data_IF_776301078431
#
_entry.id   IF_776301078431
#
_cell.length_a   1.000
_cell.length_b   1.000
_cell.length_c   1.000
_cell.angle_alpha   90.00
_cell.angle_beta   90.00
_cell.angle_gamma   90.00
#
_symmetry.space_group_name_H-M   'P 1'
#
loop_
_entity.id
_entity.type
_entity.pdbx_description
1 polymer ?
#
# COMPACT_ATOMS: atom_id res chain seq x y z
N UNK A 1 10.77 -38.45 -46.82
CA UNK A 1 10.63 -39.07 -45.81
C UNK A 1 9.93 -37.39 -44.99
N UNK A 2 8.58 -37.67 -44.84
CA UNK A 2 8.51 -36.43 -44.09
C UNK A 2 8.87 -36.79 -42.30
N UNK A 3 9.59 -35.89 -41.60
CA UNK A 3 9.74 -35.46 -40.20
C UNK A 3 8.41 -35.13 -39.62
N UNK A 4 7.33 -35.95 -39.23
CA UNK A 4 6.71 -35.47 -37.97
C UNK A 4 7.37 -34.35 -36.79
N UNK A 5 6.60 -33.37 -36.86
CA UNK A 5 7.19 -32.34 -36.06
C UNK A 5 6.46 -33.06 -34.55
N UNK A 6 7.12 -33.53 -33.89
CA UNK A 6 6.59 -34.14 -32.39
C UNK A 6 5.81 -32.78 -31.75
N UNK A 7 4.59 -32.84 -31.38
CA UNK A 7 4.26 -32.06 -30.70
C UNK A 7 4.41 -32.45 -29.34
N UNK A 8 4.96 -31.20 -28.82
CA UNK A 8 5.15 -31.41 -27.03
C UNK A 8 4.17 -31.76 -26.52
N UNK A 9 3.80 -32.81 -25.67
CA UNK A 9 2.77 -33.18 -24.69
C UNK A 9 3.30 -31.75 -23.96
N UNK A 10 1.63 -30.92 -23.50
CA UNK A 10 1.67 -29.82 -22.44
C UNK A 10 2.20 -30.41 -21.36
N UNK A 11 3.18 -29.88 -20.78
CA UNK A 11 3.53 -30.65 -19.61
C UNK A 11 2.34 -30.29 -18.35
N UNK A 12 2.07 -30.96 -17.84
CA UNK A 12 1.51 -30.97 -16.27
C UNK A 12 1.69 -29.85 -15.78
N UNK A 13 1.88 -28.66 -16.17
CA UNK A 13 2.41 -27.32 -15.41
C UNK A 13 1.61 -27.08 -14.48
N UNK A 14 1.76 -27.39 -12.98
CA UNK A 14 0.99 -26.83 -12.07
C UNK A 14 1.05 -25.06 -11.79
N UNK A 15 -0.20 -24.78 -13.06
CA UNK A 15 -0.16 -23.44 -12.50
C UNK A 15 -0.91 -23.10 -11.03
N UNK A 16 -0.25 -22.16 -10.47
CA UNK A 16 0.11 -21.39 -9.33
C UNK A 16 -1.23 -20.97 -9.70
N UNK A 17 -2.25 -20.92 -8.48
CA UNK A 17 -3.61 -19.90 -8.21
C UNK A 17 -3.56 -18.91 -8.12
N UNK A 18 -2.08 -18.52 -8.23
CA UNK A 18 -1.86 -16.98 -7.87
C UNK A 18 -1.91 -16.65 -9.50
N UNK A 19 -1.92 -17.48 -10.23
CA UNK A 19 -1.50 -16.68 -11.76
C UNK A 19 -2.47 -15.81 -12.41
N UNK A 20 -2.02 -14.94 -13.79
CA UNK A 20 -2.93 -14.62 -14.49
C UNK A 20 -2.87 -14.60 -15.84
N UNK A 21 -3.74 -15.19 -16.46
CA UNK A 21 -3.32 -15.03 -18.09
C UNK A 21 -3.60 -13.69 -18.42
N UNK A 22 -3.54 -13.35 -19.34
CA UNK A 22 -3.60 -12.05 -19.99
C UNK A 22 -4.40 -12.36 -21.44
N UNK A 23 -4.43 -13.50 -22.00
CA UNK A 23 -5.77 -13.97 -22.97
C UNK A 23 -6.65 -13.02 -22.86
N UNK A 24 -7.41 -12.48 -21.70
CA UNK A 24 -8.79 -12.11 -21.53
C UNK A 24 -8.96 -10.66 -21.51
N UNK A 25 -7.23 -10.00 -21.16
CA UNK A 25 -7.49 -8.71 -20.83
C UNK A 25 -7.65 -7.69 -21.91
N UNK A 26 -8.62 -6.47 -21.15
CA UNK A 26 -8.54 -5.62 -21.98
C UNK A 26 -7.68 -4.86 -22.48
N UNK A 27 -6.59 -4.43 -21.38
CA UNK A 27 -5.13 -4.32 -21.51
C UNK A 27 -3.89 -5.03 -22.27
N UNK A 28 -4.21 -6.22 -23.11
CA UNK A 28 -3.78 -6.50 -23.84
C UNK A 28 -3.34 -5.87 -25.09
N UNK A 29 -2.22 -5.78 -25.90
CA UNK A 29 -1.83 -5.35 -26.97
C UNK A 29 -1.23 -6.40 -28.02
N UNK A 30 -2.39 -6.83 -28.97
CA UNK A 30 -1.54 -7.28 -30.00
C UNK A 30 -1.38 -6.79 -31.29
N UNK A 31 0.01 -7.87 -31.85
CA UNK A 31 0.42 -7.20 -33.56
C UNK A 31 0.41 -8.98 -33.99
N UNK A 32 -0.31 -9.00 -35.29
CA UNK A 32 0.43 -10.44 -35.65
C UNK A 32 -0.60 -11.45 -34.85
N UNK A 33 -1.60 -11.37 -34.22
CA UNK A 33 -2.14 -12.30 -32.99
C UNK A 33 -0.90 -12.97 -32.08
N UNK A 34 0.22 -11.94 -31.75
CA UNK A 34 1.37 -12.45 -30.76
C UNK A 34 0.73 -10.90 -30.02
N UNK A 35 0.57 -10.97 -28.39
CA UNK A 35 0.64 -10.06 -27.46
C UNK A 35 1.98 -9.43 -27.38
N UNK A 36 2.35 -8.26 -27.72
CA UNK A 36 3.41 -7.69 -27.86
C UNK A 36 3.72 -6.62 -26.58
N UNK A 37 2.40 -6.04 -26.20
CA UNK A 37 2.18 -5.42 -25.00
C UNK A 37 1.38 -5.43 -23.50
N UNK A 38 1.44 -4.29 -23.01
CA UNK A 38 -0.05 -3.66 -21.97
C UNK A 38 0.04 -3.26 -22.10
N UNK A 39 -1.13 -1.94 -21.83
CA UNK A 39 -1.59 -0.14 -22.10
C UNK A 39 -1.85 -0.20 -20.99
N UNK A 40 -1.66 -1.21 -19.76
CA UNK A 40 -1.29 -0.04 -18.73
C UNK A 40 -0.33 -0.89 -17.66
N UNK A 41 0.90 -0.74 -19.14
CA UNK A 41 2.47 -0.67 -18.19
C UNK A 41 2.89 -1.96 -17.35
N UNK A 42 1.85 -3.06 -17.54
CA UNK A 42 2.16 -3.93 -16.43
C UNK A 42 3.31 -5.21 -16.65
N UNK A 43 3.28 -5.48 -18.19
CA UNK A 43 3.58 -6.52 -18.63
C UNK A 43 5.35 -6.02 -18.84
N UNK A 44 5.55 -4.99 -18.89
CA UNK A 44 7.64 -4.49 -18.49
C UNK A 44 7.78 -4.35 -17.08
N UNK A 45 7.03 -4.37 -16.04
CA UNK A 45 7.25 -4.32 -15.11
C UNK A 45 7.29 -5.98 -14.19
N UNK A 46 7.07 -6.75 -14.55
CA UNK A 46 6.94 -7.59 -14.49
C UNK A 46 8.29 -8.46 -14.91
N UNK A 47 8.23 -7.90 -16.20
CA UNK A 47 9.50 -8.40 -16.78
C UNK A 47 11.15 -7.50 -15.82
N UNK A 48 10.74 -6.53 -15.33
CA UNK A 48 11.96 -6.03 -14.70
C UNK A 48 12.14 -6.67 -13.33
N UNK A 49 10.70 -7.06 -12.60
CA UNK A 49 10.74 -7.74 -11.26
C UNK A 49 11.36 -9.28 -11.61
N UNK A 50 11.85 -9.69 -12.62
CA UNK A 50 12.04 -11.36 -12.82
C UNK A 50 10.72 -11.71 -12.94
N UNK A 51 10.06 -11.59 -12.86
CA UNK A 51 8.64 -12.63 -13.13
C UNK A 51 8.87 -13.58 -14.12
N UNK A 52 8.44 -14.62 -14.06
CA UNK A 52 8.49 -16.14 -15.07
C UNK A 52 6.95 -15.62 -15.48
N UNK A 53 6.79 -14.89 -16.97
CA UNK A 53 6.32 -15.02 -18.49
C UNK A 53 6.39 -16.14 -19.22
N UNK A 54 5.40 -16.70 -19.14
CA UNK A 54 4.86 -17.91 -19.94
C UNK A 54 4.17 -17.55 -21.63
N UNK A 55 4.51 -18.03 -22.35
CA UNK A 55 3.65 -17.56 -23.45
C UNK A 55 2.47 -18.70 -23.59
N UNK A 56 1.45 -18.46 -23.80
CA UNK A 56 0.04 -19.58 -23.80
C UNK A 56 -0.78 -18.67 -25.53
N UNK A 57 -1.04 -20.13 -25.89
CA UNK A 57 -2.40 -20.05 -26.95
C UNK A 57 -3.48 -20.23 -26.51
N UNK A 58 -4.11 -19.61 -27.04
CA UNK A 58 -5.86 -19.73 -27.28
C UNK A 58 -6.22 -20.81 -28.50
N UNK A 59 -7.25 -21.56 -28.58
CA UNK A 59 -7.91 -22.35 -29.69
C UNK A 59 -7.97 -21.43 -31.09
N UNK A 60 -7.33 -20.07 -30.86
CA UNK A 60 -7.48 -19.30 -31.84
C UNK A 60 -6.18 -19.08 -32.43
N UNK A 61 -5.19 -19.68 -32.12
CA UNK A 61 -3.42 -19.42 -32.20
C UNK A 61 -3.11 -18.10 -31.86
N UNK A 62 -3.77 -17.32 -31.00
CA UNK A 62 -3.49 -16.20 -30.46
C UNK A 62 -2.32 -16.79 -29.17
N UNK A 63 -1.36 -15.70 -29.07
CA UNK A 63 -0.30 -16.01 -28.28
C UNK A 63 -0.45 -14.77 -27.11
N UNK A 64 -0.83 -15.23 -26.25
CA UNK A 64 -0.62 -13.96 -24.78
C UNK A 64 0.16 -14.55 -23.65
N UNK A 65 0.62 -13.67 -22.65
CA UNK A 65 1.23 -14.27 -21.58
C UNK A 65 0.49 -14.82 -20.22
N UNK A 66 1.33 -15.97 -19.61
CA UNK A 66 0.40 -15.87 -18.56
C UNK A 66 1.95 -15.52 -17.38
N UNK A 67 1.18 -14.93 -16.41
CA UNK A 67 1.80 -13.85 -15.33
C UNK A 67 1.98 -15.28 -14.23
N UNK A 68 2.79 -16.08 -14.09
CA UNK A 68 3.18 -17.24 -13.26
C UNK A 68 3.18 -16.54 -11.97
N UNK A 69 2.47 -17.70 -10.83
CA UNK A 69 2.26 -16.82 -9.59
C UNK A 69 2.34 -15.93 -9.07
N UNK A 70 1.66 -14.72 -10.16
CA UNK A 70 1.53 -13.40 -9.63
C UNK A 70 0.38 -13.27 -9.76
N UNK A 71 -0.84 -12.72 -8.99
CA UNK A 71 -2.10 -11.41 -9.93
C UNK A 71 -1.59 -10.38 -10.08
N UNK A 72 -2.28 -10.39 -11.84
CA UNK A 72 -2.53 -8.82 -11.45
C UNK A 72 -3.27 -7.72 -11.62
N UNK A 73 -3.38 -6.89 -9.99
CA UNK A 73 -4.31 -5.98 -9.95
C UNK A 73 -4.70 -4.95 -10.66
N UNK A 74 -4.61 -5.04 -12.28
CA UNK A 74 -4.67 -4.25 -13.39
C UNK A 74 -5.62 -4.85 -14.04
N UNK A 75 -5.69 -6.73 -13.99
CA UNK A 75 -6.42 -7.46 -14.90
C UNK A 75 -8.06 -6.85 -14.91
N UNK A 76 -8.66 -7.28 -16.04
CA UNK A 76 -9.80 -6.74 -16.58
C UNK A 76 -10.48 -7.30 -17.36
N UNK A 77 -11.50 -8.22 -17.81
CA UNK A 77 -12.16 -8.58 -19.03
C UNK A 77 -12.72 -7.59 -19.74
N UNK A 78 -13.23 -7.99 -20.67
CA UNK A 78 -14.12 -7.20 -21.82
C UNK A 78 -15.52 -7.10 -21.12
N UNK A 79 -16.07 -8.37 -20.64
CA UNK A 79 -17.24 -8.32 -19.76
C UNK A 79 -17.30 -7.32 -18.80
N UNK A 80 -16.03 -7.13 -17.81
CA UNK A 80 -15.81 -5.95 -16.98
C UNK A 80 -15.76 -4.51 -17.28
N UNK A 81 -15.11 -4.72 -18.30
CA UNK A 81 -15.14 -3.17 -18.91
C UNK A 81 -16.72 -2.91 -19.88
N UNK A 82 -16.86 -3.73 -20.07
CA UNK A 82 -18.66 -3.35 -21.02
C UNK A 82 -19.56 -3.07 -20.19
N UNK A 83 -20.01 -3.71 -18.74
CA UNK A 83 -20.93 -3.49 -17.51
C UNK A 83 -20.44 -2.36 -16.82
N UNK A 84 -19.24 -1.53 -16.52
CA UNK A 84 -18.88 -0.21 -15.84
C UNK A 84 -19.01 0.91 -16.69
N UNK A 85 -18.04 0.65 -17.70
CA UNK A 85 -17.42 1.71 -18.59
C UNK A 85 -17.84 1.81 -20.14
N UNK A 86 -19.18 1.06 -20.51
CA UNK A 86 -19.47 0.92 -22.08
C UNK A 86 -18.92 0.60 -22.95
N UNK A 87 -18.68 2.09 -23.27
CA UNK A 87 -17.61 2.29 -24.78
C UNK A 87 -16.66 3.78 -24.24
N UNK A 88 -16.62 3.60 -23.01
CA UNK A 88 -15.20 4.31 -22.59
C UNK A 88 -13.92 4.05 -23.36
N UNK A 89 -13.04 4.79 -23.37
CA UNK A 89 -11.85 4.71 -24.55
C UNK A 89 -10.94 3.85 -23.31
N UNK A 90 -9.87 3.01 -23.51
CA UNK A 90 -8.72 2.42 -23.11
C UNK A 90 -8.51 3.01 -21.50
N UNK A 91 -7.47 4.43 -22.31
CA UNK A 91 -7.28 5.31 -20.94
C UNK A 91 -8.15 5.88 -20.01
N UNK A 92 -9.25 5.90 -20.34
CA UNK A 92 -10.14 6.60 -19.08
C UNK A 92 -10.94 4.95 -18.33
N UNK A 93 -10.32 3.94 -18.62
CA UNK A 93 -10.60 2.46 -18.29
C UNK A 93 -9.47 2.76 -17.02
N UNK A 94 -8.20 2.60 -17.85
CA UNK A 94 -6.66 2.59 -17.13
C UNK A 94 -6.81 3.43 -16.11
N UNK A 95 -7.11 5.12 -15.96
CA UNK A 95 -7.12 5.96 -15.17
C UNK A 95 -8.00 5.27 -14.08
N UNK A 96 -9.61 4.97 -14.20
CA UNK A 96 -10.69 4.62 -13.62
C UNK A 96 -9.69 3.12 -12.46
N UNK A 97 -9.15 2.19 -13.07
CA UNK A 97 -8.58 1.36 -12.49
C UNK A 97 -7.80 1.97 -11.41
N UNK A 98 -6.46 3.00 -11.78
CA UNK A 98 -5.85 3.82 -10.63
C UNK A 98 -6.46 4.14 -9.85
N UNK A 99 -7.31 4.88 -9.80
CA UNK A 99 -8.24 5.22 -8.47
C UNK A 99 -8.41 4.49 -8.12
N UNK A 100 -9.07 3.07 -8.43
CA UNK A 100 -9.93 1.67 -7.66
C UNK A 100 -8.33 1.50 -6.70
N UNK A 101 -7.38 1.34 -7.59
CA UNK A 101 -6.37 0.92 -6.42
C UNK A 101 -5.27 1.65 -5.50
N UNK A 102 -5.91 3.00 -5.18
CA UNK A 102 -5.47 3.84 -3.95
C UNK A 102 -5.66 2.98 -3.10
N UNK A 103 -4.51 3.12 -2.32
CA UNK A 103 -4.41 2.04 -1.39
C UNK A 103 -4.73 2.31 -0.49
N UNK A 104 -5.86 2.75 0.41
CA UNK A 104 -6.57 3.45 2.23
C UNK A 104 -5.15 2.65 3.05
N UNK A 105 -4.74 4.17 3.55
CA UNK A 105 -4.06 4.34 4.68
C UNK A 105 -4.99 4.45 5.87
N UNK A 106 -3.94 4.44 7.03
CA UNK A 106 -4.23 5.41 8.82
C UNK A 106 -2.77 5.85 8.98
N UNK A 107 -3.16 7.00 9.03
CA UNK A 107 -2.20 7.96 9.90
C UNK A 107 -2.16 7.94 11.10
N UNK A 108 -1.47 7.54 12.09
CA UNK A 108 -1.26 7.78 13.72
C UNK A 108 -0.21 9.40 14.02
N UNK A 109 -0.81 10.35 13.88
CA UNK A 109 0.20 11.55 14.34
C UNK A 109 0.29 11.66 15.37
N UNK A 110 1.33 11.90 16.28
CA UNK A 110 1.78 12.35 17.24
C UNK A 110 1.84 13.69 17.43
N UNK A 111 1.18 14.13 18.64
CA UNK A 111 1.66 15.60 19.21
C UNK A 111 2.36 15.31 20.14
N UNK A 112 3.73 16.24 20.27
CA UNK A 112 4.55 16.40 21.42
C UNK A 112 4.89 17.44 22.38
N UNK A 113 5.19 17.80 23.30
CA UNK A 113 5.21 18.80 24.56
C UNK A 113 5.68 20.49 23.60
N UNK A 114 6.85 19.90 22.72
CA UNK A 114 7.44 21.06 21.75
C UNK A 114 6.23 21.93 20.65
N UNK A 115 5.33 20.95 20.17
CA UNK A 115 4.71 21.00 18.82
C UNK A 115 3.64 22.21 19.42
N UNK A 116 2.84 22.93 18.08
CA UNK A 116 2.37 23.99 18.78
C UNK A 116 0.82 23.60 17.60
N UNK A 117 -0.59 24.33 18.11
CA UNK A 117 -1.38 23.78 16.82
C UNK A 117 -1.33 24.16 16.12
N UNK A 118 0.12 25.11 14.82
CA UNK A 118 -0.28 25.64 13.89
C UNK A 118 0.70 24.34 13.45
N UNK A 119 1.43 23.58 14.16
CA UNK A 119 2.01 22.36 13.56
C UNK A 119 1.08 21.76 12.88
N UNK A 120 0.28 20.88 14.17
CA UNK A 120 -0.75 20.31 13.85
C UNK A 120 -1.58 20.54 12.56
N UNK A 121 -2.00 21.82 12.22
CA UNK A 121 -2.61 22.50 11.35
C UNK A 121 -1.94 22.73 9.77
N UNK A 122 -0.37 22.34 10.01
CA UNK A 122 0.39 22.06 8.75
C UNK A 122 0.73 20.83 8.54
N UNK A 123 0.76 19.43 9.07
CA UNK A 123 0.65 18.27 9.03
C UNK A 123 -0.78 18.28 8.39
N UNK A 124 -2.07 17.84 9.04
CA UNK A 124 -3.07 17.43 8.14
C UNK A 124 -2.88 18.33 6.87
N UNK A 125 -2.87 19.48 6.71
CA UNK A 125 -2.62 20.26 5.14
C UNK A 125 -2.20 19.29 4.17
N UNK A 126 -0.76 19.08 4.83
CA UNK A 126 0.01 17.96 3.95
C UNK A 126 0.05 16.68 3.56
N UNK A 127 -1.19 16.05 4.83
CA UNK A 127 -1.84 14.86 4.74
C UNK A 127 -2.90 14.93 3.69
N UNK A 128 -3.49 15.93 3.53
CA UNK A 128 -4.88 16.50 2.82
C UNK A 128 -4.58 16.61 1.21
N UNK A 129 -2.88 17.08 1.23
CA UNK A 129 -2.49 17.08 -0.36
C UNK A 129 -1.71 16.33 -1.16
N UNK A 130 -1.38 14.94 0.04
CA UNK A 130 -1.13 13.91 -0.67
C UNK A 130 -1.83 13.14 -2.09
N UNK A 131 -1.28 12.66 -2.49
CA UNK A 131 -1.36 11.83 -3.83
C UNK A 131 -2.73 10.95 -3.53
N UNK A 132 -2.36 10.32 -2.46
CA UNK A 132 -3.18 9.14 -2.12
C UNK A 132 -3.04 10.07 -0.74
N UNK A 133 -4.36 10.05 -0.56
CA UNK A 133 -4.85 11.07 0.77
C UNK A 133 -5.13 9.87 1.58
N UNK A 134 -4.67 10.12 3.21
CA UNK A 134 -4.86 8.82 4.05
C UNK A 134 -6.59 9.05 4.24
N UNK A 135 -6.93 7.88 4.75
CA UNK A 135 -8.72 7.39 4.99
C UNK A 135 -8.81 7.38 6.06
N UNK A 136 -7.83 7.48 7.33
CA UNK A 136 -7.81 7.89 8.67
C UNK A 136 -7.26 8.36 9.06
N UNK A 137 -7.30 9.51 9.73
CA UNK A 137 -6.15 10.15 10.29
C UNK A 137 -6.49 10.28 12.25
N UNK A 138 -5.28 9.79 13.13
CA UNK A 138 -5.84 9.86 14.42
C UNK A 138 -4.86 10.46 14.87
N UNK A 139 -4.89 12.02 15.43
CA UNK A 139 -3.85 12.60 16.40
C UNK A 139 -4.07 12.31 17.57
N UNK A 140 -3.02 11.93 18.53
CA UNK A 140 -2.53 10.99 19.34
C UNK A 140 -1.83 12.27 19.88
N UNK A 141 -2.50 13.05 21.06
CA UNK A 141 -2.43 14.28 21.63
C UNK A 141 -1.27 13.32 23.05
N UNK A 142 -0.27 13.77 23.20
CA UNK A 142 1.26 13.31 24.15
C UNK A 142 1.61 14.61 24.38
N UNK A 143 1.31 15.74 23.95
CA UNK A 143 1.83 17.06 24.51
C UNK A 143 1.92 16.84 26.03
N UNK A 144 0.96 16.30 26.69
CA UNK A 144 1.32 16.27 28.46
C UNK A 144 0.78 17.88 28.81
N UNK A 145 0.48 18.28 28.08
CA UNK A 145 -0.46 20.12 28.52
C UNK A 145 -1.41 20.24 29.41
N UNK A 146 -0.87 21.11 30.23
CA UNK A 146 -2.02 21.10 31.45
C UNK A 146 -3.13 21.93 30.74
N UNK A 147 -2.97 22.46 29.82
CA UNK A 147 -4.43 23.39 29.09
C UNK A 147 -5.25 21.76 28.69
N UNK A 148 -6.24 21.95 28.28
CA UNK A 148 -7.19 21.29 27.47
C UNK A 148 -7.14 21.60 26.30
N UNK A 149 -6.93 20.84 25.24
CA UNK A 149 -6.63 21.17 24.00
C UNK A 149 -7.83 20.38 22.89
N UNK A 150 -8.68 19.84 23.33
CA UNK A 150 -9.28 18.80 22.83
C UNK A 150 -10.12 19.76 21.73
N UNK A 151 -10.85 20.65 22.24
CA UNK A 151 -11.53 22.06 21.11
C UNK A 151 -11.09 22.47 19.91
N UNK A 152 -10.02 23.08 20.55
CA UNK A 152 -8.69 23.42 19.50
C UNK A 152 -8.87 22.78 17.98
N UNK A 153 -7.85 21.24 18.43
CA UNK A 153 -7.76 20.43 17.95
C UNK A 153 -8.86 19.61 17.01
N UNK A 154 -9.90 19.86 17.94
CA UNK A 154 -11.87 19.12 16.93
C UNK A 154 -11.52 20.03 16.16
N UNK A 155 -11.38 21.81 16.00
CA UNK A 155 -11.81 22.67 15.26
C UNK A 155 -10.62 22.74 14.08
N UNK A 156 -9.55 22.53 14.56
CA UNK A 156 -8.86 22.30 12.98
C UNK A 156 -8.92 20.85 12.61
N UNK A 157 -8.93 19.78 12.85
CA UNK A 157 -9.39 18.74 12.39
C UNK A 157 -10.89 19.07 11.10
N UNK A 158 -11.55 19.71 11.42
CA UNK A 158 -12.84 19.73 11.09
C UNK A 158 -13.11 20.62 9.78
N UNK A 159 -11.91 21.18 9.39
CA UNK A 159 -10.98 21.72 8.12
C UNK A 159 -10.78 20.63 7.12
N UNK A 160 -10.74 19.53 7.58
CA UNK A 160 -9.98 18.61 6.49
C UNK A 160 -10.95 17.71 5.96
N UNK A 161 -10.93 16.88 5.01
CA UNK A 161 -11.71 16.05 4.43
C UNK A 161 -11.68 14.79 4.41
N UNK A 162 -11.14 14.22 5.36
CA UNK A 162 -10.31 12.71 5.86
C UNK A 162 -11.98 11.86 6.02
N UNK A 163 -12.06 10.82 5.42
CA UNK A 163 -12.92 10.38 5.69
C UNK A 163 -13.63 9.64 6.90
N UNK A 164 -12.49 9.85 7.71
CA UNK A 164 -12.12 8.89 9.47
C UNK A 164 -11.52 10.12 10.27
N UNK A 165 -11.88 10.95 11.18
CA UNK A 165 -10.68 11.14 12.00
C UNK A 165 -10.76 11.05 13.40
N UNK A 166 -9.68 11.04 14.29
CA UNK A 166 -10.16 10.89 15.93
C UNK A 166 -9.26 11.50 16.70
N UNK A 167 -9.67 12.32 17.59
CA UNK A 167 -8.27 12.97 18.77
C UNK A 167 -8.34 11.61 19.73
N UNK A 168 -7.39 11.46 20.19
CA UNK A 168 -7.04 10.18 21.17
C UNK A 168 -5.92 11.39 22.20
N UNK A 169 -6.31 11.84 23.25
CA UNK A 169 -5.22 12.02 24.37
C UNK A 169 -4.68 10.86 25.50
N UNK A 170 -3.85 10.90 25.61
CA UNK A 170 -2.80 9.72 26.82
C UNK A 170 -2.26 10.60 27.59
N UNK A 171 -2.59 10.90 28.73
CA UNK A 171 -2.51 11.82 29.91
C UNK A 171 -1.07 10.77 30.76
N UNK A 172 -1.34 9.60 30.88
CA UNK A 172 0.04 8.50 31.38
C UNK A 172 0.98 8.85 30.62
N UNK A 173 2.18 8.98 31.01
CA UNK A 173 3.43 10.30 30.31
C UNK A 173 4.18 8.91 30.28
N UNK A 174 4.36 7.83 31.29
CA UNK A 174 5.12 6.72 31.49
C UNK A 174 4.84 5.27 30.59
N UNK A 175 3.58 5.94 29.71
CA UNK A 175 2.98 4.88 28.83
C UNK A 175 3.62 5.13 27.68
N UNK A 176 4.43 3.70 26.94
CA UNK A 176 4.84 3.37 25.63
C UNK A 176 4.39 4.11 24.75
N UNK A 177 5.10 4.64 23.69
CA UNK A 177 4.56 5.00 22.08
C UNK A 177 3.25 3.54 21.40
N UNK A 178 4.57 2.69 21.86
CA UNK A 178 4.30 1.20 21.11
C UNK A 178 2.67 0.76 21.74
N UNK A 179 2.77 1.09 23.01
CA UNK A 179 1.47 0.55 23.59
C UNK A 179 -0.15 1.80 23.21
N UNK A 180 0.59 3.10 22.62
CA UNK A 180 -0.38 4.18 22.36
C UNK A 180 -0.74 3.48 20.91
N UNK A 181 0.16 3.17 20.29
CA UNK A 181 -0.37 2.80 18.64
C UNK A 181 -0.79 1.21 18.66
N UNK A 182 -0.99 0.32 19.99
CA UNK A 182 -1.76 -0.51 19.66
C UNK A 182 -3.44 0.12 20.11
N UNK A 183 -3.27 0.88 21.04
CA UNK A 183 -4.82 1.37 21.33
C UNK A 183 -5.21 2.21 20.43
N UNK A 184 -4.75 2.89 19.43
CA UNK A 184 -4.67 3.63 18.70
C UNK A 184 -5.24 2.60 17.50
N UNK A 185 -4.67 1.41 17.16
CA UNK A 185 -5.05 0.68 15.90
C UNK A 185 -6.42 -0.42 16.43
N UNK A 186 -6.85 -0.68 17.97
CA UNK A 186 -7.66 -1.40 18.42
C UNK A 186 -8.82 -0.48 18.29
N UNK A 187 -8.50 0.67 18.17
CA UNK A 187 -10.02 1.60 17.81
C UNK A 187 -10.25 1.75 16.43
N UNK A 188 -9.56 1.38 15.40
CA UNK A 188 -9.33 1.70 13.54
C UNK A 188 -9.50 0.31 13.36
N UNK A 189 -9.44 -1.20 13.91
CA UNK A 189 -9.43 -1.79 13.35
C UNK A 189 -10.22 -2.61 12.71
N UNK A 190 -11.53 -2.79 12.95
CA UNK A 190 -13.03 -2.54 12.06
C UNK A 190 -12.75 -1.92 10.71
N UNK A 191 -11.88 -0.66 10.78
CA UNK A 191 -12.18 0.21 9.51
C UNK A 191 -11.27 -0.50 8.24
N UNK A 192 -11.56 -0.45 7.48
CA UNK A 192 -11.13 -1.19 6.18
C UNK A 192 -9.70 0.44 5.53
N UNK A 193 -8.64 -0.26 5.77
CA UNK A 193 -7.54 0.20 5.35
C UNK A 193 -6.35 -1.17 5.39
N UNK A 194 -5.06 -0.96 4.28
CA UNK A 194 -4.31 -1.83 3.96
C UNK A 194 -3.08 -1.63 5.64
N UNK A 195 -2.50 -0.67 5.33
CA UNK A 195 -0.88 -0.14 6.72
C UNK A 195 -1.51 1.17 7.52
N UNK A 196 -1.05 1.38 8.23
CA UNK A 196 -1.04 2.78 9.17
C UNK A 196 0.84 2.68 9.03
N UNK A 197 0.90 4.22 9.03
CA UNK A 197 1.88 5.08 9.07
C UNK A 197 2.27 5.85 10.47
N UNK A 198 3.01 5.78 11.38
CA UNK A 198 3.41 7.18 12.63
C UNK A 198 4.07 7.72 11.87
N UNK A 199 3.91 8.98 12.52
CA UNK A 199 4.43 10.71 11.79
C UNK A 199 4.16 11.32 13.28
N UNK A 200 4.67 12.37 13.35
CA UNK A 200 5.50 13.41 14.26
C UNK A 200 4.93 14.91 14.03
N UNK A 201 3.88 15.51 15.11
CA UNK A 201 3.84 16.96 14.47
C UNK A 201 4.87 17.63 13.75
N UNK A 202 5.98 17.28 15.07
CA UNK A 202 7.50 18.38 14.79
C UNK A 202 7.95 18.10 13.02
N UNK A 203 7.73 17.19 12.39
CA UNK A 203 8.54 17.46 11.11
C UNK A 203 7.75 16.78 9.91
N UNK A 204 8.01 17.66 9.08
CA UNK A 204 7.70 17.92 7.67
C UNK A 204 6.86 16.78 7.44
N UNK A 205 6.15 16.56 6.71
CA UNK A 205 5.57 15.39 5.74
C UNK A 205 5.54 15.27 4.52
N UNK A 206 6.55 14.83 3.75
CA UNK A 206 7.09 14.82 2.03
C UNK A 206 5.73 14.51 1.25
N UNK A 207 5.29 15.55 0.55
CA UNK A 207 4.74 15.28 -0.49
C UNK A 207 4.47 14.31 -1.28
N UNK A 208 5.54 13.58 -1.27
CA UNK A 208 5.62 12.61 -2.39
C UNK A 208 5.46 11.03 -1.33
N UNK A 209 5.66 11.16 -0.12
CA UNK A 209 5.15 10.18 0.97
C UNK A 209 4.59 8.79 0.38
N UNK A 210 3.10 9.26 -0.12
CA UNK A 210 2.20 8.23 -0.28
C UNK A 210 2.07 7.66 -1.85
N UNK A 211 2.50 8.82 -2.27
CA UNK A 211 2.94 8.38 -4.18
C UNK A 211 3.70 7.42 -4.03
N UNK A 212 4.77 7.66 -3.56
CA UNK A 212 6.22 6.55 -3.08
C UNK A 212 5.46 5.16 -2.63
N UNK A 213 5.22 5.28 -1.20
CA UNK A 213 4.41 4.00 -1.14
C UNK A 213 3.35 3.41 -1.87
N UNK A 214 2.71 3.50 -2.59
CA UNK A 214 1.88 3.49 -3.72
C UNK A 214 2.74 2.94 -4.85
N UNK A 215 3.77 3.81 -5.69
CA UNK A 215 4.20 3.35 -6.58
C UNK A 215 4.96 1.86 -6.00
N UNK A 216 5.63 1.78 -5.01
CA UNK A 216 6.56 0.92 -4.18
C UNK A 216 5.52 -0.50 -4.43
N UNK A 217 4.81 -0.45 -3.40
CA UNK A 217 3.88 -1.41 -3.41
C UNK A 217 2.96 -2.13 -4.84
N UNK A 218 3.13 -1.31 -5.89
CA UNK A 218 2.02 -1.47 -6.89
C UNK A 218 2.59 -1.63 -8.04
N UNK A 219 3.69 -0.69 -8.25
CA UNK A 219 4.28 -0.59 -9.57
C UNK A 219 5.61 -1.71 -9.41
N UNK A 220 6.70 -1.19 -8.41
CA UNK A 220 7.31 -1.70 -8.01
C UNK A 220 7.02 -3.29 -7.43
N UNK A 221 6.34 -3.74 -6.81
CA UNK A 221 5.63 -5.18 -6.71
C UNK A 221 6.38 -5.21 -5.49
N UNK A 222 7.32 -3.69 -4.58
CA UNK A 222 8.23 -4.34 -3.29
C UNK A 222 6.72 -4.92 -2.22
N UNK A 223 7.59 -5.63 -1.41
CA UNK A 223 6.75 -6.29 -0.17
C UNK A 223 7.66 -5.49 0.75
N UNK A 224 6.78 -5.56 2.21
CA UNK A 224 6.97 -5.33 3.47
C UNK A 224 6.21 -5.49 4.31
N UNK A 225 6.61 -5.68 6.09
CA UNK A 225 5.26 -6.45 6.42
C UNK A 225 5.14 -5.37 7.65
N UNK A 226 6.27 -4.87 7.64
CA UNK A 226 6.72 -3.39 8.64
C UNK A 226 7.95 -2.80 7.61
N UNK A 227 8.01 -1.29 8.00
CA UNK A 227 8.80 -0.48 7.78
C UNK A 227 9.68 0.71 9.14
N UNK A 228 10.62 0.24 9.43
CA UNK A 228 10.79 0.69 10.43
C UNK A 228 11.19 2.55 9.97
N UNK A 229 11.34 3.52 11.22
CA UNK A 229 11.27 4.71 11.54
C UNK A 229 12.45 5.39 10.15
N UNK A 230 12.61 6.29 9.72
CA UNK A 230 13.89 6.98 9.05
C UNK A 230 14.83 7.51 11.01
N UNK A 231 15.70 7.90 10.28
CA UNK A 231 16.71 8.31 11.48
C UNK A 231 16.12 9.73 12.15
N UNK A 232 14.70 10.27 12.29
CA UNK A 232 14.10 11.29 13.00
C UNK A 232 12.85 10.27 13.83
N UNK A 233 12.87 9.02 13.66
CA UNK A 233 11.80 8.40 14.18
C UNK A 233 10.66 8.55 13.46
N UNK A 234 10.68 8.74 12.44
CA UNK A 234 9.37 9.02 11.30
C UNK A 234 9.14 7.94 10.53
N UNK A 235 7.98 7.73 10.05
CA UNK A 235 7.49 7.21 8.86
C UNK A 235 7.12 5.51 9.48
N UNK A 236 7.53 4.92 10.26
CA UNK A 236 7.02 3.68 11.19
C UNK A 236 5.71 3.39 10.39
N UNK A 237 5.72 2.50 9.53
CA UNK A 237 4.76 1.83 8.70
C UNK A 237 4.51 -0.03 9.04
N UNK A 238 3.08 -0.11 9.46
CA UNK A 238 3.03 -1.60 9.82
C UNK A 238 2.01 -1.75 8.79
N UNK A 239 1.91 -2.92 8.16
CA UNK A 239 1.05 -3.83 7.60
C UNK A 239 -0.11 -4.14 8.63
N UNK A 240 -1.49 -3.70 8.53
CA UNK A 240 -2.52 -4.27 9.62
C UNK A 240 -2.97 -5.58 9.69
N UNK A 241 -2.99 -6.45 8.69
CA UNK A 241 -2.31 -7.72 8.99
C UNK A 241 -1.60 -8.68 9.71
N UNK A 242 -0.38 -8.41 9.63
CA UNK A 242 0.51 -8.30 10.07
C UNK A 242 0.40 -7.60 12.04
N UNK A 243 -0.33 -6.70 12.17
CA UNK A 243 -0.16 -6.03 13.54
C UNK A 243 -1.31 -7.31 14.11
N UNK A 244 -2.56 -7.33 13.07
CA UNK A 244 -3.18 -8.31 14.03
C UNK A 244 -3.00 -10.06 14.16
N UNK A 245 -2.14 -10.33 13.06
CA UNK A 245 -1.40 -11.31 13.91
C UNK A 245 -0.69 -12.07 14.56
N UNK A 246 0.47 -11.33 15.06
CA UNK A 246 0.68 -10.92 15.99
C UNK A 246 0.52 -10.49 17.44
N UNK A 247 -0.65 -9.58 17.00
CA UNK A 247 -1.65 -8.70 18.37
C UNK A 247 -0.39 -7.65 18.93
N UNK A 248 0.00 -6.66 17.95
CA UNK A 248 0.53 -5.35 18.20
C UNK A 248 1.81 -5.72 18.81
N UNK A 249 2.26 -4.73 19.60
CA UNK A 249 2.90 -4.66 20.63
C UNK A 249 2.91 -5.29 21.96
N UNK A 250 1.67 -6.03 21.64
CA UNK A 250 0.39 -6.89 23.45
C UNK A 250 1.93 -7.65 24.18
N UNK A 251 1.97 -7.62 25.59
CA UNK A 251 3.18 -7.74 26.07
C UNK A 251 4.41 -7.12 26.26
N UNK A 252 4.39 -5.76 25.88
CA UNK A 252 5.53 -4.89 25.74
C UNK A 252 6.88 -5.56 25.16
N UNK A 253 6.59 -6.75 24.22
CA UNK A 253 7.27 -6.84 23.12
C UNK A 253 6.88 -6.42 21.55
N UNK A 254 8.28 -5.29 21.48
CA UNK A 254 8.10 -5.09 19.90
C UNK A 254 7.66 -6.37 19.12
N UNK A 255 6.31 -5.54 18.26
CA UNK A 255 5.73 -6.25 17.24
C UNK A 255 6.91 -6.69 16.06
N UNK A 256 8.26 -6.26 15.87
CA UNK A 256 9.22 -6.53 14.88
C UNK A 256 10.21 -7.75 15.63
N UNK A 257 10.10 -7.86 16.59
CA UNK A 257 10.58 -8.74 17.46
C UNK A 257 9.96 -10.25 17.47
N UNK A 258 8.58 -10.28 16.70
CA UNK A 258 7.25 -10.99 17.37
C UNK A 258 7.30 -12.44 15.45
N UNK A 259 7.73 -10.67 14.44
CA UNK A 259 7.81 -11.35 13.41
C UNK A 259 9.23 -12.31 12.99
N UNK A 260 10.15 -11.63 13.81
CA UNK A 260 11.65 -12.30 13.49
C UNK A 260 11.28 -13.87 14.54
N UNK A 261 10.92 -13.94 15.51
CA UNK A 261 10.90 -14.92 16.08
C UNK A 261 9.82 -16.11 15.59
N UNK A 262 8.60 -15.76 15.15
CA UNK A 262 7.70 -16.82 14.42
C UNK A 262 7.73 -17.26 13.25
N UNK A 263 7.83 -16.39 12.30
CA UNK A 263 8.17 -16.74 10.26
C UNK A 263 9.43 -16.15 10.03
N UNK A 264 10.70 -16.16 10.58
CA UNK A 264 12.19 -16.08 10.37
C UNK A 264 11.64 -15.18 9.07
N UNK A 265 10.92 -14.15 9.37
CA UNK A 265 10.92 -13.06 7.94
C UNK A 265 11.55 -12.11 8.07
N UNK A 266 12.71 -11.75 8.58
CA UNK A 266 13.18 -10.51 8.51
C UNK A 266 13.82 -10.11 7.83
N UNK A 267 13.64 -10.25 6.68
CA UNK A 267 13.61 -9.54 4.88
C UNK A 267 12.51 -8.48 5.04
N UNK A 268 11.14 -8.76 5.35
CA UNK A 268 9.94 -7.96 5.29
C UNK A 268 10.26 -7.08 6.34
N UNK A 269 11.20 -6.67 7.33
CA UNK A 269 11.19 -5.51 7.59
C UNK A 269 12.12 -4.74 6.78
N UNK A 270 12.35 -3.48 6.60
CA UNK A 270 12.79 -2.44 5.56
C UNK A 270 12.83 -1.44 6.35
N UNK A 271 13.56 -0.58 6.20
CA UNK A 271 14.36 0.70 6.21
C UNK A 271 12.95 1.51 5.32
N UNK A 272 12.06 2.68 5.95
CA UNK A 272 11.28 3.32 5.08
C UNK A 272 11.63 3.93 4.13
N UNK A 273 13.05 4.38 4.50
CA UNK A 273 13.39 5.39 3.17
C UNK A 273 13.79 4.36 1.74
N UNK A 274 13.39 2.89 2.07
CA UNK A 274 13.74 1.74 0.95
C UNK A 274 12.87 1.74 -0.20
N UNK A 275 11.15 1.87 0.73
CA UNK A 275 9.94 1.95 -0.25
C UNK A 275 9.25 3.22 -0.21
N UNK A 276 9.54 4.28 0.94
CA UNK A 276 9.39 5.73 0.23
C UNK A 276 10.58 6.66 0.58
N UNK A 277 11.10 6.51 -0.55
CA UNK A 277 12.84 7.55 -0.56
C UNK A 277 12.51 8.80 -0.03
N UNK A 278 11.45 9.64 -0.59
CA UNK A 278 10.74 11.15 0.07
C UNK A 278 11.16 11.10 1.36
N UNK A 279 11.09 10.47 2.51
CA UNK A 279 11.03 9.98 3.99
C UNK A 279 12.81 10.18 4.41
N UNK A 280 13.74 9.61 3.07
CA UNK A 280 14.99 10.29 3.71
C UNK A 280 15.23 11.41 3.63
N UNK A 281 16.20 11.49 5.18
CA UNK A 281 16.40 12.67 5.77
C UNK A 281 17.66 13.17 5.14
N UNK A 282 17.85 14.33 4.92
CA UNK A 282 19.30 14.83 3.99
C UNK A 282 20.60 15.00 5.57
#
# INVERSE_FOLDING_TARGET
MNKKLEQKKQDDTKVSIASTACANCIFAEHENRVQIGCAAGRLEKFRKADVNLVPIANEEDITSFLIDGKTCVYYRNNKWAKSYYKSSSVDKIIKSVKAELKIPYHVLLFLRSDDSLDDVGARLSELESQDVKPKIVTLIDRSHSTKIMTGDLMKICQKYSFAHWRIQSIQAIDQLDNDVIDLAYDNTKKMNYMFYTVLECGYEIPQKMSADIHKSLHDDMESFVILSPNSQNVGKTILKVAHEKYGGNSFTIPLEDKIVHYDDAAHLIRGVEEICPSLRVS
#
